data_IF_780836537742
#
_entry.id   IF_780836537742
#
_cell.length_a   1.000
_cell.length_b   1.000
_cell.length_c   1.000
_cell.angle_alpha   90.00
_cell.angle_beta   90.00
_cell.angle_gamma   90.00
#
_symmetry.space_group_name_H-M   'P 1'
#
loop_
_entity.id
_entity.type
_entity.pdbx_description
1 polymer ?
#
# COMPACT_ATOMS: atom_id res chain seq x y z
N UNK A 1 52.78 -79.47 -66.78
CA UNK A 1 51.21 -79.28 -66.26
C UNK A 1 51.51 -78.92 -64.22
N UNK A 2 51.07 -77.63 -64.48
CA UNK A 2 50.74 -77.52 -62.30
C UNK A 2 51.75 -77.21 -61.80
N UNK A 3 51.78 -75.62 -61.17
CA UNK A 3 52.49 -75.80 -59.74
C UNK A 3 51.60 -74.26 -60.31
N UNK A 4 50.41 -73.39 -59.32
CA UNK A 4 50.18 -72.42 -59.32
C UNK A 4 50.91 -71.44 -58.03
N UNK A 5 51.95 -70.62 -58.72
CA UNK A 5 52.52 -69.59 -58.11
C UNK A 5 51.57 -68.45 -56.88
N UNK A 6 51.17 -68.69 -55.73
CA UNK A 6 50.76 -68.00 -54.75
C UNK A 6 51.47 -66.83 -54.06
N UNK A 7 51.49 -65.98 -54.63
CA UNK A 7 51.87 -64.15 -54.20
C UNK A 7 51.18 -64.10 -52.80
N UNK A 8 51.56 -64.30 -51.68
CA UNK A 8 51.05 -63.58 -50.54
C UNK A 8 51.77 -62.42 -50.42
N UNK A 9 51.12 -61.13 -50.85
CA UNK A 9 50.81 -59.90 -50.07
C UNK A 9 51.14 -59.56 -48.90
N UNK A 10 52.24 -59.01 -48.05
CA UNK A 10 52.30 -58.30 -46.81
C UNK A 10 51.02 -57.38 -46.69
N UNK A 11 50.20 -57.91 -46.32
CA UNK A 11 49.01 -56.81 -45.89
C UNK A 11 49.96 -56.18 -44.79
N UNK A 12 49.93 -54.95 -44.52
CA UNK A 12 50.10 -53.49 -43.46
C UNK A 12 48.86 -53.82 -42.92
N UNK A 13 48.43 -54.64 -41.60
CA UNK A 13 46.99 -54.08 -41.22
C UNK A 13 47.29 -52.87 -39.94
N UNK A 14 46.24 -51.45 -40.69
CA UNK A 14 45.83 -50.48 -40.35
C UNK A 14 45.36 -50.98 -39.23
N UNK A 15 45.88 -51.03 -37.89
CA UNK A 15 45.08 -51.49 -37.03
C UNK A 15 44.33 -50.09 -36.61
N UNK A 16 43.43 -49.72 -36.98
CA UNK A 16 42.40 -48.25 -36.34
C UNK A 16 42.90 -48.42 -35.24
N UNK A 17 43.81 -47.83 -34.36
CA UNK A 17 43.26 -47.60 -33.14
C UNK A 17 42.32 -46.71 -32.80
N UNK A 18 40.69 -47.20 -32.28
CA UNK A 18 39.74 -46.98 -31.75
C UNK A 18 40.15 -46.02 -30.47
N UNK A 19 40.59 -44.55 -30.74
CA UNK A 19 40.37 -43.81 -29.93
C UNK A 19 39.23 -43.54 -28.81
N UNK A 20 39.52 -44.39 -27.45
CA UNK A 20 38.65 -44.09 -26.84
C UNK A 20 38.17 -42.94 -26.30
N UNK A 21 36.61 -42.58 -26.18
CA UNK A 21 35.92 -41.18 -25.61
C UNK A 21 36.91 -40.76 -24.60
N UNK A 22 37.39 -39.95 -24.45
CA UNK A 22 37.85 -39.13 -23.35
C UNK A 22 36.90 -38.37 -22.84
N UNK A 23 36.47 -38.47 -21.42
CA UNK A 23 35.26 -37.40 -20.75
C UNK A 23 35.90 -36.38 -20.19
N UNK A 24 35.03 -35.67 -19.67
CA UNK A 24 35.77 -34.65 -19.18
C UNK A 24 35.75 -35.07 -17.30
N UNK A 25 36.51 -34.30 -16.77
CA UNK A 25 36.10 -34.50 -15.16
C UNK A 25 35.26 -32.78 -14.64
N UNK A 26 35.45 -32.94 -13.61
CA UNK A 26 34.62 -31.75 -12.44
C UNK A 26 36.20 -31.17 -11.92
N UNK A 27 36.23 -30.13 -12.12
CA UNK A 27 37.21 -29.22 -11.59
C UNK A 27 37.07 -28.31 -10.35
N UNK A 28 35.92 -27.84 -10.00
CA UNK A 28 35.07 -27.23 -9.04
C UNK A 28 33.34 -27.77 -8.92
N UNK A 29 32.97 -27.57 -8.02
CA UNK A 29 31.60 -27.83 -7.53
C UNK A 29 31.12 -26.68 -6.17
N UNK A 30 30.65 -25.70 -6.93
CA UNK A 30 30.40 -24.65 -5.29
C UNK A 30 28.49 -24.74 -5.48
N UNK A 31 28.41 -24.07 -3.99
CA UNK A 31 27.25 -24.28 -4.19
C UNK A 31 26.68 -22.63 -4.64
N UNK A 32 25.92 -21.61 -4.91
CA UNK A 32 25.78 -20.44 -4.67
C UNK A 32 25.32 -20.08 -3.81
N UNK A 33 25.89 -18.66 -3.16
CA UNK A 33 25.23 -18.02 -2.29
C UNK A 33 25.04 -16.44 -2.24
N UNK A 34 24.64 -16.11 -3.48
CA UNK A 34 24.14 -15.14 -4.19
C UNK A 34 22.66 -15.04 -3.59
N UNK A 35 21.71 -13.57 -3.54
CA UNK A 35 20.93 -13.76 -3.06
C UNK A 35 19.89 -14.73 -3.49
N UNK A 36 18.22 -14.68 -3.09
CA UNK A 36 17.51 -16.13 -3.67
C UNK A 36 17.19 -15.45 -4.76
N UNK A 37 16.79 -14.43 -4.68
CA UNK A 37 15.62 -13.57 -6.42
C UNK A 37 16.74 -13.14 -7.35
N UNK A 38 18.22 -13.19 -6.97
CA UNK A 38 18.80 -12.89 -7.91
C UNK A 38 19.48 -14.21 -9.51
N UNK A 39 19.24 -15.57 -8.49
CA UNK A 39 19.42 -16.90 -9.25
C UNK A 39 17.67 -17.74 -9.88
N UNK A 40 17.05 -16.84 -10.00
CA UNK A 40 15.89 -16.91 -11.11
C UNK A 40 16.33 -17.13 -12.17
N UNK A 41 16.13 -17.86 -12.68
CA UNK A 41 16.52 -18.67 -14.27
C UNK A 41 15.35 -19.00 -14.78
N UNK A 42 15.29 -18.59 -16.71
CA UNK A 42 14.98 -19.27 -17.56
C UNK A 42 15.55 -20.22 -18.18
N UNK A 43 14.62 -21.75 -18.91
CA UNK A 43 15.59 -22.58 -19.57
C UNK A 43 15.74 -22.16 -21.13
N UNK A 44 16.58 -21.86 -21.95
CA UNK A 44 16.26 -21.91 -23.20
C UNK A 44 15.95 -22.60 -24.40
N UNK A 45 16.16 -24.00 -24.14
CA UNK A 45 16.05 -24.98 -24.73
C UNK A 45 17.20 -25.38 -25.91
N UNK A 46 18.41 -24.48 -25.60
CA UNK A 46 19.39 -25.02 -26.61
C UNK A 46 20.18 -26.30 -26.00
N UNK A 47 20.15 -26.27 -24.68
CA UNK A 47 20.68 -27.24 -24.23
C UNK A 47 20.29 -27.78 -22.99
N UNK A 48 19.96 -29.32 -23.06
CA UNK A 48 19.76 -30.30 -22.42
C UNK A 48 20.40 -30.43 -20.95
N UNK A 49 19.16 -31.21 -20.22
CA UNK A 49 19.28 -30.91 -18.49
C UNK A 49 19.46 -32.65 -18.27
N UNK A 50 20.62 -32.99 -17.07
CA UNK A 50 21.21 -33.96 -17.33
C UNK A 50 21.58 -34.15 -15.55
N UNK A 51 21.31 -36.05 -15.09
CA UNK A 51 21.90 -36.00 -14.16
C UNK A 51 23.26 -35.52 -13.29
N UNK A 52 23.92 -35.07 -13.97
CA UNK A 52 25.78 -34.71 -13.85
C UNK A 52 25.90 -33.91 -15.16
N UNK A 53 27.21 -33.11 -15.03
CA UNK A 53 27.32 -32.34 -16.08
C UNK A 53 27.33 -32.79 -17.18
N UNK A 54 27.04 -32.90 -18.41
CA UNK A 54 26.58 -33.55 -19.64
C UNK A 54 27.90 -34.32 -20.55
N UNK A 55 29.14 -33.55 -20.35
CA UNK A 55 29.95 -34.24 -20.99
C UNK A 55 31.23 -35.32 -19.85
N UNK A 56 30.44 -35.42 -18.85
CA UNK A 56 30.88 -36.46 -17.62
C UNK A 56 30.63 -38.14 -18.08
N UNK A 57 31.30 -38.89 -17.53
CA UNK A 57 31.47 -40.31 -17.94
C UNK A 57 30.07 -40.51 -16.85
N UNK A 58 28.70 -41.28 -17.79
CA UNK A 58 27.61 -41.77 -16.99
C UNK A 58 26.37 -40.68 -17.05
N UNK A 59 26.73 -39.39 -17.30
CA UNK A 59 25.58 -38.40 -17.42
C UNK A 59 24.64 -39.09 -18.31
N UNK A 60 23.13 -38.86 -17.72
CA UNK A 60 22.01 -39.46 -18.22
C UNK A 60 20.79 -38.34 -18.85
N UNK A 61 20.39 -38.31 -19.40
CA UNK A 61 19.37 -37.18 -19.89
C UNK A 61 18.19 -37.11 -18.94
N UNK A 62 17.82 -36.18 -18.27
CA UNK A 62 16.90 -35.80 -17.55
C UNK A 62 15.52 -35.04 -18.38
N UNK A 63 15.83 -34.14 -19.31
CA UNK A 63 15.14 -33.31 -20.39
C UNK A 63 15.59 -33.13 -21.25
N UNK A 64 14.93 -33.32 -22.70
CA UNK A 64 15.60 -32.80 -24.16
C UNK A 64 15.46 -31.23 -23.91
N UNK A 65 16.37 -30.85 -25.47
CA UNK A 65 15.97 -29.75 -25.58
C UNK A 65 14.96 -28.99 -26.25
N UNK A 66 14.13 -30.06 -26.68
CA UNK A 66 12.80 -29.86 -26.93
C UNK A 66 11.77 -29.85 -26.22
N UNK A 67 11.97 -30.57 -25.11
CA UNK A 67 10.87 -30.44 -23.60
C UNK A 67 11.41 -29.12 -22.87
N UNK A 68 12.67 -28.82 -23.03
CA UNK A 68 13.04 -27.43 -22.21
C UNK A 68 13.12 -26.36 -23.12
N UNK A 69 12.82 -26.55 -24.24
CA UNK A 69 11.72 -25.41 -25.42
C UNK A 69 11.12 -25.22 -24.89
N UNK A 70 10.02 -25.87 -25.45
CA UNK A 70 8.17 -25.94 -24.42
C UNK A 70 8.19 -25.53 -23.08
N UNK A 71 8.95 -25.89 -22.16
CA UNK A 71 9.19 -25.18 -20.56
C UNK A 71 9.46 -23.75 -21.28
N UNK A 72 10.47 -23.09 -21.37
CA UNK A 72 11.34 -21.97 -21.95
C UNK A 72 9.53 -20.97 -22.27
N UNK A 73 8.90 -21.43 -23.14
CA UNK A 73 7.35 -20.35 -23.54
C UNK A 73 6.56 -20.71 -22.80
N UNK A 74 6.41 -21.66 -21.49
CA UNK A 74 5.07 -21.57 -20.51
C UNK A 74 4.46 -20.85 -20.02
N UNK A 75 3.30 -19.83 -20.24
CA UNK A 75 2.50 -19.15 -19.38
C UNK A 75 2.18 -19.46 -17.79
N UNK A 76 3.49 -20.32 -17.17
CA UNK A 76 2.94 -20.69 -15.87
C UNK A 76 4.25 -20.73 -15.19
N UNK A 77 4.20 -19.59 -14.16
CA UNK A 77 5.01 -19.67 -13.00
C UNK A 77 5.74 -21.07 -12.55
N UNK A 78 5.08 -22.02 -12.40
CA UNK A 78 5.61 -23.56 -12.27
C UNK A 78 6.64 -24.23 -12.97
N UNK A 79 6.89 -23.19 -14.09
CA UNK A 79 7.99 -23.31 -15.28
C UNK A 79 9.02 -22.66 -14.97
N UNK A 80 9.03 -22.00 -14.10
CA UNK A 80 10.34 -20.98 -13.57
C UNK A 80 10.98 -22.62 -13.29
N UNK A 81 12.54 -21.22 -12.86
CA UNK A 81 13.78 -22.58 -12.38
C UNK A 81 14.81 -21.34 -11.39
N UNK A 82 15.03 -22.33 -10.38
CA UNK A 82 15.88 -21.87 -9.52
C UNK A 82 17.61 -22.70 -9.86
N UNK A 83 18.70 -22.05 -10.38
CA UNK A 83 20.07 -22.26 -10.43
C UNK A 83 20.56 -22.10 -8.18
N UNK A 84 21.23 -23.45 -8.12
CA UNK A 84 21.77 -23.13 -6.83
C UNK A 84 23.17 -23.85 -6.84
N UNK A 85 23.81 -24.93 -8.10
CA UNK A 85 25.19 -24.75 -7.86
C UNK A 85 25.88 -24.48 -9.29
N UNK A 86 27.16 -24.07 -9.18
CA UNK A 86 27.51 -24.10 -10.23
C UNK A 86 28.98 -24.56 -10.21
N UNK A 87 29.46 -25.83 -11.83
CA UNK A 87 30.62 -26.58 -11.65
C UNK A 87 31.31 -26.12 -12.43
N UNK A 88 32.81 -26.27 -13.04
CA UNK A 88 33.40 -26.20 -13.91
C UNK A 88 34.19 -27.48 -14.14
N UNK A 89 34.35 -28.19 -15.21
CA UNK A 89 34.87 -29.11 -15.82
C UNK A 89 36.38 -28.70 -16.29
N UNK A 90 37.32 -29.83 -16.18
CA UNK A 90 38.83 -29.71 -16.82
C UNK A 90 38.73 -29.43 -18.20
N UNK A 91 37.91 -28.87 -19.03
CA UNK A 91 37.51 -28.66 -20.41
C UNK A 91 37.14 -26.85 -20.83
N UNK A 92 36.55 -26.11 -19.35
CA UNK A 92 37.04 -25.23 -19.05
C UNK A 92 35.03 -25.03 -19.33
N UNK A 93 34.42 -25.86 -19.11
CA UNK A 93 32.71 -26.02 -19.69
C UNK A 93 32.40 -25.59 -18.06
N UNK A 94 31.15 -24.38 -18.23
CA UNK A 94 30.79 -24.65 -16.74
C UNK A 94 29.01 -25.09 -16.84
N UNK A 95 28.44 -25.28 -16.02
CA UNK A 95 27.75 -26.31 -15.68
C UNK A 95 26.49 -25.44 -14.64
N UNK A 96 25.64 -25.59 -14.49
CA UNK A 96 24.82 -25.06 -13.08
C UNK A 96 23.98 -26.27 -12.75
N UNK A 97 23.49 -26.57 -11.34
CA UNK A 97 22.47 -26.92 -11.04
C UNK A 97 21.47 -26.47 -10.77
N UNK A 98 20.50 -27.23 -11.55
CA UNK A 98 19.21 -26.20 -11.67
C UNK A 98 18.02 -26.72 -11.12
N UNK A 99 16.74 -26.21 -10.38
CA UNK A 99 15.44 -27.26 -10.18
C UNK A 99 14.33 -26.50 -10.74
N UNK A 100 13.28 -26.53 -11.46
CA UNK A 100 11.51 -26.37 -11.38
C UNK A 100 11.35 -25.49 -10.55
N UNK A 101 10.51 -24.89 -10.35
CA UNK A 101 9.43 -24.48 -9.35
C UNK A 101 8.85 -25.62 -9.13
N UNK A 102 7.91 -26.44 -9.60
CA UNK A 102 6.98 -27.79 -9.39
C UNK A 102 7.93 -28.87 -9.06
N UNK A 103 9.15 -29.07 -8.97
CA UNK A 103 10.02 -29.94 -8.48
C UNK A 103 10.36 -30.82 -9.45
N UNK A 104 10.03 -30.98 -10.97
CA UNK A 104 9.67 -31.91 -11.95
C UNK A 104 11.15 -32.23 -12.59
N UNK A 105 11.58 -31.34 -12.24
CA UNK A 105 12.90 -31.18 -12.80
C UNK A 105 14.01 -30.62 -12.15
N UNK A 106 14.71 -31.55 -12.04
CA UNK A 106 16.69 -31.47 -11.72
C UNK A 106 17.39 -32.22 -11.78
N UNK A 107 18.12 -31.14 -12.32
CA UNK A 107 19.83 -31.55 -13.32
C UNK A 107 20.94 -30.41 -13.19
N UNK A 108 22.15 -30.67 -14.06
CA UNK A 108 22.54 -29.72 -14.47
C UNK A 108 22.38 -29.78 -15.93
N UNK A 109 22.83 -28.35 -16.29
CA UNK A 109 22.47 -27.90 -17.12
C UNK A 109 23.61 -26.68 -18.02
N UNK A 110 23.99 -27.14 -19.45
CA UNK A 110 25.43 -26.23 -19.67
C UNK A 110 25.12 -25.04 -19.59
N UNK A 111 26.24 -23.92 -19.12
CA UNK A 111 25.89 -23.29 -18.72
C UNK A 111 26.57 -21.88 -19.86
N UNK A 112 27.97 -22.35 -20.36
CA UNK A 112 28.46 -21.63 -21.24
C UNK A 112 29.95 -22.00 -20.11
N UNK A 113 31.20 -20.81 -20.61
CA UNK A 113 32.69 -20.87 -20.31
C UNK A 113 32.74 -19.98 -19.15
N UNK A 114 31.73 -19.24 -18.95
CA UNK A 114 32.07 -18.24 -17.91
C UNK A 114 30.99 -18.39 -16.87
N UNK A 115 31.34 -18.33 -15.21
CA UNK A 115 30.82 -17.91 -14.35
C UNK A 115 29.79 -16.09 -13.84
N UNK A 116 30.21 -15.44 -14.50
CA UNK A 116 30.45 -14.60 -14.14
C UNK A 116 28.82 -14.23 -14.76
N UNK A 117 27.84 -14.97 -15.15
CA UNK A 117 26.45 -14.84 -15.64
C UNK A 117 25.90 -15.92 -16.10
N UNK A 118 24.44 -16.25 -15.89
CA UNK A 118 23.78 -17.41 -16.90
C UNK A 118 23.32 -17.54 -18.37
N UNK A 119 24.08 -18.00 -19.02
CA UNK A 119 24.49 -18.26 -20.45
C UNK A 119 24.37 -19.97 -20.95
N UNK A 120 23.93 -19.69 -22.34
CA UNK A 120 23.98 -21.29 -22.72
C UNK A 120 22.27 -21.64 -22.57
N UNK A 121 21.93 -22.84 -21.95
CA UNK A 121 20.75 -23.78 -21.36
C UNK A 121 20.45 -22.84 -21.09
N UNK A 122 20.24 -21.68 -20.17
CA UNK A 122 19.94 -20.67 -18.95
C UNK A 122 20.05 -18.99 -19.53
N UNK A 123 18.93 -18.56 -19.04
CA UNK A 123 18.99 -17.08 -18.75
C UNK A 123 18.81 -16.72 -17.44
N UNK A 124 19.10 -15.54 -17.27
CA UNK A 124 18.51 -14.71 -16.24
C UNK A 124 17.01 -14.72 -16.30
N UNK A 125 16.14 -14.73 -15.33
CA UNK A 125 14.90 -14.52 -15.24
C UNK A 125 14.02 -13.48 -14.11
N UNK A 126 13.35 -12.57 -14.62
CA UNK A 126 12.67 -11.75 -13.73
C UNK A 126 11.16 -12.20 -12.97
N UNK A 127 11.25 -13.36 -12.50
CA UNK A 127 9.73 -13.90 -11.99
C UNK A 127 8.57 -13.34 -11.51
N UNK A 128 8.66 -11.83 -11.23
CA UNK A 128 7.95 -10.64 -10.42
C UNK A 128 8.51 -9.48 -10.86
N UNK A 129 7.51 -8.63 -11.77
CA UNK A 129 7.59 -6.68 -11.83
C UNK A 129 6.83 -5.92 -11.12
N UNK A 130 7.58 -5.83 -9.70
CA UNK A 130 7.15 -4.86 -9.13
C UNK A 130 6.64 -3.30 -9.36
N UNK A 131 5.23 -3.45 -9.13
CA UNK A 131 4.49 -1.99 -9.52
C UNK A 131 4.52 -0.73 -8.58
N UNK A 132 3.77 0.30 -8.82
CA UNK A 132 3.40 0.99 -8.09
C UNK A 132 2.12 1.10 -7.33
N UNK A 133 1.72 0.76 -6.21
CA UNK A 133 0.59 1.30 -5.28
C UNK A 133 -0.63 2.52 -6.04
N UNK A 134 -1.07 2.44 -6.90
CA UNK A 134 -2.40 3.13 -7.32
C UNK A 134 -3.23 3.94 -6.35
N UNK A 135 -3.77 5.01 -5.95
CA UNK A 135 -4.65 5.79 -5.44
C UNK A 135 -5.83 4.68 -4.72
N UNK A 136 -6.40 4.21 -5.80
CA UNK A 136 -7.44 3.57 -5.64
C UNK A 136 -7.14 2.85 -4.57
N UNK A 137 -6.45 1.75 -4.78
CA UNK A 137 -5.27 0.78 -3.68
C UNK A 137 -5.13 1.31 -2.65
N UNK A 138 -4.03 2.32 -2.17
CA UNK A 138 -3.90 3.22 -1.10
C UNK A 138 -5.30 3.79 -0.28
N UNK A 139 -6.12 4.43 -0.71
CA UNK A 139 -7.42 4.97 -0.13
C UNK A 139 -8.25 3.94 0.14
N UNK A 140 -8.60 3.17 -0.04
CA UNK A 140 -10.00 1.72 -0.01
C UNK A 140 -9.18 0.72 1.07
N UNK A 141 -10.38 0.43 1.90
CA UNK A 141 -9.66 -0.73 2.35
C UNK A 141 -10.35 -2.45 1.87
N UNK A 142 -10.20 -3.71 2.29
CA UNK A 142 -10.38 -4.61 1.39
C UNK A 142 -10.70 -6.02 2.33
N UNK A 143 -11.08 -6.68 1.86
CA UNK A 143 -11.48 -7.62 2.57
C UNK A 143 -11.02 -9.11 1.55
N UNK A 144 -10.44 -10.50 2.07
CA UNK A 144 -10.64 -11.95 1.02
C UNK A 144 -12.41 -11.93 0.53
N UNK A 145 -12.45 -11.95 -0.57
CA UNK A 145 -13.15 -12.22 -1.13
C UNK A 145 -14.51 -13.51 -0.96
N UNK A 146 -13.42 -14.44 -1.14
CA UNK A 146 -14.12 -15.94 -0.54
C UNK A 146 -12.77 -16.39 0.54
N UNK A 147 -13.60 -16.50 1.71
CA UNK A 147 -12.53 -17.02 2.76
C UNK A 147 -12.71 -18.94 2.78
N UNK A 148 -11.53 -18.87 3.44
CA UNK A 148 -11.63 -20.82 3.42
C UNK A 148 -10.19 -21.48 3.48
N UNK A 149 -9.97 -22.90 3.27
CA UNK A 149 -8.56 -23.09 2.69
C UNK A 149 -7.79 -23.49 1.75
N UNK A 150 -8.82 -22.93 0.28
CA UNK A 150 -8.22 -23.10 -0.64
C UNK A 150 -6.91 -22.86 -1.34
N UNK A 151 -5.92 -23.46 -1.39
CA UNK A 151 -4.66 -22.98 -2.51
C UNK A 151 -4.67 -23.04 -3.61
N UNK A 152 -5.55 -22.00 -3.70
CA UNK A 152 -6.07 -21.26 -5.27
C UNK A 152 -5.45 -19.19 -6.15
N UNK A 153 -4.80 -19.74 -4.64
CA UNK A 153 -3.99 -17.89 -4.87
C UNK A 153 -4.99 -16.87 -4.32
N UNK A 154 -6.28 -16.88 -4.19
CA UNK A 154 -7.11 -15.86 -4.26
C UNK A 154 -7.87 -15.88 -2.90
N UNK A 155 -8.00 -16.77 -2.01
CA UNK A 155 -8.32 -17.77 -0.71
C UNK A 155 -7.72 -17.37 0.48
N UNK A 156 -6.00 -17.47 0.44
CA UNK A 156 -5.03 -17.34 1.51
C UNK A 156 -3.98 -16.81 1.20
N UNK A 157 -3.50 -16.10 1.93
CA UNK A 157 -2.25 -15.26 1.66
C UNK A 157 -1.08 -15.72 1.81
N UNK A 158 0.30 -15.49 1.08
CA UNK A 158 1.41 -16.25 0.81
C UNK A 158 2.55 -15.43 1.30
N UNK A 159 4.07 -15.83 1.77
CA UNK A 159 5.30 -15.12 1.98
C UNK A 159 5.82 -14.16 0.70
N UNK A 160 5.31 -14.42 -0.71
CA UNK A 160 5.83 -13.86 -1.71
C UNK A 160 4.43 -14.08 -2.37
N UNK A 161 4.52 -13.53 -3.84
CA UNK A 161 3.56 -13.82 -4.77
C UNK A 161 3.92 -15.30 -5.09
N UNK A 162 2.78 -15.88 -5.25
CA UNK A 162 3.00 -17.71 -5.78
C UNK A 162 3.63 -17.86 -6.91
N UNK A 163 4.95 -19.01 -6.70
CA UNK A 163 5.66 -19.12 -7.95
C UNK A 163 6.87 -17.98 -8.57
N UNK A 164 6.81 -17.08 -7.31
CA UNK A 164 7.91 -16.62 -8.16
C UNK A 164 9.13 -16.26 -7.33
N UNK A 165 9.12 -17.19 -6.36
CA UNK A 165 10.23 -17.94 -5.55
C UNK A 165 10.61 -19.39 -5.49
N UNK A 166 12.02 -20.06 -5.25
CA UNK A 166 11.70 -21.70 -5.10
C UNK A 166 11.07 -21.90 -4.16
N UNK A 167 9.88 -22.19 -3.79
CA UNK A 167 9.46 -22.95 -2.16
C UNK A 167 8.70 -21.85 -1.33
N UNK A 168 7.48 -21.02 -2.24
CA UNK A 168 7.00 -19.43 -1.78
C UNK A 168 6.03 -20.70 -0.73
N UNK A 169 6.31 -19.79 0.91
CA UNK A 169 4.96 -20.50 1.39
C UNK A 169 3.68 -19.73 1.58
N UNK A 170 3.00 -20.38 2.39
CA UNK A 170 1.45 -19.74 2.53
C UNK A 170 1.97 -19.12 3.85
N UNK A 171 1.58 -17.78 3.88
CA UNK A 171 1.60 -16.80 5.34
C UNK A 171 -0.12 -17.51 6.34
N UNK A 172 -0.97 -17.56 5.90
CA UNK A 172 -1.82 -18.32 6.55
C UNK A 172 -2.68 -19.50 5.50
N UNK A 173 -2.80 -20.75 6.35
CA UNK A 173 -3.73 -21.71 5.43
C UNK A 173 -5.05 -21.73 5.76
N UNK A 174 -5.76 -21.10 6.18
CA UNK A 174 -7.24 -20.94 6.71
C UNK A 174 -7.32 -19.40 6.53
N UNK A 175 -8.38 -18.54 5.99
CA UNK A 175 -8.66 -17.30 5.96
C UNK A 175 -10.07 -17.03 6.42
N UNK A 176 -10.87 -18.99 6.95
CA UNK A 176 -11.71 -18.42 7.73
C UNK A 176 -12.43 -17.66 8.59
N UNK A 177 -10.78 -17.85 9.69
CA UNK A 177 -11.10 -16.82 10.77
C UNK A 177 -11.21 -14.94 10.57
N UNK A 178 -10.47 -14.77 9.36
CA UNK A 178 -10.89 -13.04 8.74
C UNK A 178 -12.14 -12.98 7.75
N UNK A 179 -12.90 -13.76 7.57
CA UNK A 179 -13.83 -13.04 6.99
C UNK A 179 -14.49 -11.72 7.09
N UNK A 180 -14.21 -11.31 8.14
CA UNK A 180 -14.88 -9.86 8.84
C UNK A 180 -13.14 -9.32 8.98
N UNK A 181 -12.32 -9.04 8.84
CA UNK A 181 -11.25 -8.63 8.65
C UNK A 181 -11.01 -7.65 7.33
N UNK A 182 -10.31 -6.38 7.45
CA UNK A 182 -10.45 -5.27 6.31
C UNK A 182 -8.85 -4.93 6.53
N UNK A 183 -8.27 -5.68 5.31
CA UNK A 183 -6.91 -4.82 5.02
C UNK A 183 -6.68 -3.62 3.73
N UNK A 184 -4.91 -2.99 4.39
CA UNK A 184 -4.90 -2.11 2.90
C UNK A 184 -3.87 -2.92 1.93
N UNK A 185 -3.95 -2.03 1.06
CA UNK A 185 -2.66 -2.50 -0.02
C UNK A 185 -1.68 -1.46 0.19
N UNK A 186 -0.60 -2.27 0.31
CA UNK A 186 1.24 -1.59 0.63
C UNK A 186 1.84 -2.03 -0.84
N UNK A 187 1.72 -2.63 -1.22
CA UNK A 187 2.75 -3.28 -2.40
C UNK A 187 1.94 -4.08 -3.42
N UNK A 188 2.36 -3.73 -4.11
CA UNK A 188 1.68 -4.29 -6.06
C UNK A 188 2.70 -5.02 -6.93
N UNK A 189 2.60 -5.73 -7.73
CA UNK A 189 3.16 -6.10 -9.01
C UNK A 189 2.75 -7.06 -9.76
N UNK A 190 3.24 -8.15 -10.86
CA UNK A 190 3.29 -8.79 -11.97
C UNK A 190 3.69 -9.96 -11.93
N UNK A 191 3.03 -11.42 -11.87
CA UNK A 191 3.66 -11.84 -12.38
C UNK A 191 4.25 -12.39 -13.62
N UNK A 192 6.02 -12.43 -14.49
CA UNK A 192 5.77 -12.41 -15.65
C UNK A 192 5.07 -13.40 -16.91
N UNK A 193 4.91 -14.57 -16.34
CA UNK A 193 4.39 -15.78 -17.17
C UNK A 193 2.73 -15.38 -16.84
N UNK A 194 2.53 -14.86 -15.88
CA UNK A 194 0.87 -15.22 -16.01
C UNK A 194 0.44 -13.65 -16.61
N UNK A 195 1.02 -13.14 -16.15
CA UNK A 195 0.25 -11.46 -16.45
C UNK A 195 -0.29 -10.75 -15.22
N UNK A 196 -0.50 -12.19 -14.12
CA UNK A 196 -1.79 -11.77 -12.83
C UNK A 196 -1.11 -10.33 -11.92
N UNK A 197 -2.19 -9.58 -11.57
CA UNK A 197 -1.23 -8.56 -10.39
C UNK A 197 -2.05 -9.27 -9.29
N UNK A 198 -0.61 -9.12 -8.49
CA UNK A 198 -0.53 -9.89 -6.79
C UNK A 198 -0.49 -8.69 -6.49
N UNK A 199 -1.50 -8.52 -5.02
CA UNK A 199 -0.70 -7.14 -4.07
C UNK A 199 -0.78 -7.96 -2.85
N UNK A 200 0.05 -7.06 -1.94
CA UNK A 200 0.54 -7.34 -0.49
C UNK A 200 -0.58 -7.02 0.43
N UNK A 201 -1.23 -7.83 1.26
CA UNK A 201 -1.85 -6.85 2.49
C UNK A 201 -1.26 -6.60 3.84
N UNK A 202 -2.09 -5.76 3.97
CA UNK A 202 -1.79 -5.58 5.88
C UNK A 202 -3.20 -5.63 6.80
N UNK A 203 -3.45 -5.77 7.70
CA UNK A 203 -4.61 -5.80 8.48
C UNK A 203 -4.34 -4.51 9.20
N UNK A 204 -5.82 -3.87 8.75
CA UNK A 204 -5.95 -2.86 10.06
C UNK A 204 -6.12 -2.91 11.14
N UNK A 205 -6.01 -3.96 12.07
CA UNK A 205 -6.34 -4.36 13.45
C UNK A 205 -5.10 -5.34 13.50
N UNK A 206 -4.16 -5.17 14.40
CA UNK A 206 -3.17 -5.85 15.36
C UNK A 206 -3.57 -7.60 15.01
N UNK A 207 -4.96 -7.71 15.73
CA UNK A 207 -5.64 -8.80 15.42
C UNK A 207 -5.03 -10.14 14.55
N UNK A 208 -5.32 -9.17 12.99
CA UNK A 208 -5.60 -9.85 11.94
C UNK A 208 -4.37 -10.05 10.96
N UNK A 209 -3.05 -9.42 12.16
CA UNK A 209 -1.90 -9.30 11.06
C UNK A 209 -1.37 -10.43 10.96
N UNK A 210 -1.25 -11.62 11.36
CA UNK A 210 -1.31 -13.24 10.78
C UNK A 210 -1.56 -13.02 9.13
N UNK A 211 -2.63 -12.65 8.88
CA UNK A 211 -3.02 -12.87 7.46
C UNK A 211 -2.58 -11.78 6.42
N UNK A 212 -1.25 -11.11 7.53
CA UNK A 212 -0.93 -10.02 6.16
C UNK A 212 0.11 -11.00 5.20
N UNK A 213 0.34 -10.69 3.86
CA UNK A 213 1.07 -11.45 2.97
C UNK A 213 0.28 -11.25 1.42
N UNK A 214 0.95 -11.47 0.49
CA UNK A 214 0.77 -11.46 -1.05
C UNK A 214 -0.38 -12.72 -1.42
N UNK A 215 -1.11 -12.42 -2.00
CA UNK A 215 -2.72 -12.38 -2.54
C UNK A 215 -3.03 -11.74 -4.05
N UNK A 216 -3.17 -12.83 -4.92
CA UNK A 216 -3.66 -12.06 -6.45
C UNK A 216 -5.02 -11.63 -6.10
N UNK A 217 -4.81 -9.76 -6.71
CA UNK A 217 -5.54 -8.79 -6.52
C UNK A 217 -7.08 -9.18 -6.54
N UNK A 218 -7.81 -10.02 -7.77
CA UNK A 218 -8.67 -10.84 -7.99
C UNK A 218 -9.41 -11.22 -6.70
N UNK A 219 -9.02 -11.83 -5.75
CA UNK A 219 -8.63 -12.90 -4.48
C UNK A 219 -9.53 -11.72 -3.39
N UNK A 220 -9.57 -10.28 -3.54
CA UNK A 220 -10.08 -9.33 -2.94
C UNK A 220 -11.02 -8.58 -3.45
N UNK A 221 -12.33 -8.01 -2.09
CA UNK A 221 -13.27 -7.47 -2.69
C UNK A 221 -12.90 -6.15 -1.81
N UNK A 222 -13.07 -5.04 -2.79
CA UNK A 222 -12.96 -3.50 -1.81
C UNK A 222 -14.05 -4.04 -0.89
N UNK A 223 -13.74 -3.68 0.44
CA UNK A 223 -14.25 -4.14 1.49
C UNK A 223 -15.50 -2.70 2.14
N UNK A 224 -16.59 -2.70 1.57
CA UNK A 224 -17.48 -1.62 1.98
C UNK A 224 -17.51 -1.22 3.13
N UNK A 225 -16.48 -0.04 3.31
CA UNK A 225 -17.38 1.01 4.28
C UNK A 225 -18.42 0.48 4.81
N UNK A 226 -19.03 -0.37 5.94
CA UNK A 226 -20.12 -0.52 6.79
C UNK A 226 -21.29 0.35 6.15
N UNK A 227 -22.11 -1.01 5.00
CA UNK A 227 -23.08 -0.29 4.66
C UNK A 227 -23.30 0.85 3.88
N UNK A 228 -23.93 1.31 2.31
CA UNK A 228 -24.25 1.93 2.13
C UNK A 228 -25.07 1.01 0.91
N UNK A 229 -26.08 0.44 0.78
CA UNK A 229 -26.90 0.07 -0.60
C UNK A 229 -26.78 1.34 -1.68
N UNK A 230 -26.62 0.62 -2.16
CA UNK A 230 -27.39 1.46 -3.91
C UNK A 230 -28.59 1.98 -3.52
N UNK A 231 -28.42 3.04 -3.55
CA UNK A 231 -29.88 4.00 -3.28
C UNK A 231 -28.65 5.31 -3.75
N UNK A 232 -29.48 5.70 -5.16
CA UNK A 232 -28.94 6.93 -5.96
C UNK A 232 -29.21 8.02 -4.64
N UNK A 233 -27.71 8.71 -4.79
CA UNK A 233 -27.00 10.08 -4.22
C UNK A 233 -28.25 10.72 -3.88
N UNK A 234 -28.86 10.50 -1.96
CA UNK A 234 -30.28 11.51 -1.97
C UNK A 234 -29.45 12.98 -2.53
N UNK A 235 -30.06 13.91 -2.63
CA UNK A 235 -30.02 15.44 -2.60
C UNK A 235 -30.51 16.32 -2.07
N UNK A 236 -30.67 15.44 -0.65
CA UNK A 236 -31.62 16.30 0.33
C UNK A 236 -30.44 16.53 1.62
N UNK A 237 -30.24 16.91 2.18
CA UNK A 237 -29.60 17.23 3.56
C UNK A 237 -29.83 16.64 4.28
N UNK A 238 -29.15 15.91 5.33
CA UNK A 238 -29.25 14.76 6.21
C UNK A 238 -29.85 15.55 7.85
N UNK A 239 -29.68 16.65 7.82
CA UNK A 239 -29.56 17.35 8.97
C UNK A 239 -30.35 18.81 8.28
N UNK A 240 -31.08 19.19 9.15
CA UNK A 240 -32.21 20.69 8.76
C UNK A 240 -31.34 21.07 9.66
N UNK A 241 -30.53 21.74 10.89
CA UNK A 241 -29.67 22.72 11.29
C UNK A 241 -28.53 22.08 11.90
N UNK A 242 -27.32 22.18 12.31
CA UNK A 242 -26.45 22.05 13.43
C UNK A 242 -26.42 22.98 14.66
N UNK A 243 -26.02 22.59 15.91
CA UNK A 243 -26.01 23.74 16.33
C UNK A 243 -24.29 23.08 16.70
N UNK A 244 -23.71 24.47 16.68
CA UNK A 244 -22.07 24.76 17.02
C UNK A 244 -21.88 25.20 18.56
N UNK A 245 -22.11 24.16 19.55
CA UNK A 245 -22.21 24.11 21.21
C UNK A 245 -20.23 24.83 21.07
N UNK A 246 -20.62 26.68 21.77
CA UNK A 246 -19.48 27.06 20.92
C UNK A 246 -19.67 28.35 22.20
N UNK A 247 -20.55 28.19 22.96
CA UNK A 247 -20.73 29.02 24.39
C UNK A 247 -19.54 28.69 25.22
N UNK A 248 -18.97 30.10 26.14
CA UNK A 248 -17.75 29.79 26.71
C UNK A 248 -17.77 31.11 27.82
N UNK A 249 -17.76 30.53 28.93
CA UNK A 249 -17.70 31.58 30.36
C UNK A 249 -16.43 31.39 30.79
N UNK A 250 -16.11 32.78 31.30
CA UNK A 250 -14.50 33.40 31.65
C UNK A 250 -14.33 32.59 32.21
N UNK A 251 -12.69 31.95 31.42
CA UNK A 251 -11.83 31.12 32.64
C UNK A 251 -10.76 31.87 32.38
N UNK A 252 -9.07 31.50 33.19
CA UNK A 252 -8.12 31.86 33.19
C UNK A 252 -7.66 31.81 31.64
N UNK A 253 -6.63 33.03 31.49
CA UNK A 253 -6.37 33.08 30.08
C UNK A 253 -5.15 32.13 29.74
N UNK A 254 -5.70 31.42 28.54
CA UNK A 254 -4.47 30.25 27.86
C UNK A 254 -5.09 28.80 28.65
N UNK A 255 -6.02 28.59 28.76
CA UNK A 255 -6.26 27.84 29.71
C UNK A 255 -7.35 26.86 28.47
N UNK A 256 -7.54 25.60 27.62
CA UNK A 256 -8.57 24.86 27.47
C UNK A 256 -9.02 24.12 28.05
N UNK A 257 -10.66 24.77 27.89
CA UNK A 257 -11.78 23.97 28.52
C UNK A 257 -12.71 23.27 26.91
N UNK A 258 -13.81 22.60 27.50
CA UNK A 258 -14.97 22.19 26.94
C UNK A 258 -15.77 23.47 26.97
N UNK A 259 -16.33 24.23 25.71
CA UNK A 259 -17.37 24.71 25.52
C UNK A 259 -18.46 24.19 25.85
N UNK A 260 -19.55 25.17 26.82
CA UNK A 260 -21.08 25.01 27.25
C UNK A 260 -21.50 24.72 25.68
N UNK A 261 -22.86 24.37 26.14
CA UNK A 261 -24.05 24.12 24.97
C UNK A 261 -24.39 25.93 24.63
N UNK A 262 -24.82 25.77 23.84
CA UNK A 262 -24.82 27.16 23.26
C UNK A 262 -24.26 27.60 22.10
N UNK A 263 -24.37 28.15 20.56
CA UNK A 263 -24.26 28.67 19.62
C UNK A 263 -23.96 30.36 20.11
N UNK A 264 -23.09 30.34 20.43
CA UNK A 264 -22.75 31.87 20.86
C UNK A 264 -22.06 32.79 19.13
N UNK A 265 -21.12 31.85 18.77
CA UNK A 265 -20.60 32.21 17.80
C UNK A 265 -21.55 32.28 16.11
N UNK A 266 -22.25 31.76 16.17
CA UNK A 266 -23.64 31.55 14.94
C UNK A 266 -24.47 32.86 15.27
N UNK A 267 -25.05 33.34 16.40
CA UNK A 267 -26.04 34.04 17.15
C UNK A 267 -25.03 35.26 16.68
N UNK A 268 -23.88 35.41 17.00
CA UNK A 268 -23.18 37.02 17.23
C UNK A 268 -22.70 36.88 15.16
N UNK A 269 -22.87 35.87 14.18
CA UNK A 269 -21.96 36.09 13.03
C UNK A 269 -20.60 36.11 12.91
N UNK A 270 -20.25 35.48 14.10
CA UNK A 270 -18.52 35.81 14.11
C UNK A 270 -18.19 35.19 12.51
N UNK A 271 -17.01 35.94 12.72
CA UNK A 271 -15.99 35.49 10.94
C UNK A 271 -14.66 34.70 11.87
N UNK A 272 -14.44 33.28 11.26
CA UNK A 272 -13.79 32.36 11.38
C UNK A 272 -12.49 32.39 10.46
N UNK A 273 -11.36 32.46 11.09
CA UNK A 273 -10.44 31.96 10.05
C UNK A 273 -10.01 30.47 10.43
N UNK A 274 -9.37 29.75 9.65
CA UNK A 274 -9.27 28.24 9.66
C UNK A 274 -8.30 27.92 8.93
N UNK A 275 -6.72 27.31 9.58
CA UNK A 275 -5.92 26.95 8.89
C UNK A 275 -5.75 25.63 8.25
N UNK A 276 -7.04 24.82 7.94
CA UNK A 276 -7.31 23.50 7.73
C UNK A 276 -7.60 23.73 5.97
N UNK A 277 -8.25 25.04 6.12
CA UNK A 277 -8.74 25.38 4.61
C UNK A 277 -7.62 27.15 4.35
N UNK A 278 -7.22 27.22 4.82
CA UNK A 278 -6.79 28.59 4.70
C UNK A 278 -7.34 29.98 4.30
N UNK A 279 -8.80 29.86 4.84
CA UNK A 279 -9.88 30.92 4.59
C UNK A 279 -10.43 31.32 5.94
N UNK A 280 -10.62 33.13 5.41
CA UNK A 280 -11.42 33.57 6.49
C UNK A 280 -13.20 33.58 6.18
N UNK A 281 -14.02 33.20 6.54
CA UNK A 281 -15.43 33.22 6.37
C UNK A 281 -16.40 33.58 7.58
N UNK A 282 -17.18 33.93 7.46
CA UNK A 282 -18.69 33.77 8.44
C UNK A 282 -18.81 32.52 8.50
N UNK A 283 -18.86 32.22 10.42
CA UNK A 283 -19.63 31.06 10.96
C UNK A 283 -20.65 30.40 10.31
N UNK A 284 -21.52 31.25 10.00
CA UNK A 284 -22.83 30.85 9.28
C UNK A 284 -22.58 30.06 7.64
N UNK A 285 -21.70 30.63 7.30
CA UNK A 285 -21.73 30.35 6.08
C UNK A 285 -20.77 29.03 6.15
N UNK A 286 -19.84 28.55 7.20
CA UNK A 286 -19.14 27.36 7.40
C UNK A 286 -20.42 26.38 7.29
N UNK A 287 -21.20 26.51 8.79
CA UNK A 287 -22.67 26.03 9.07
C UNK A 287 -23.40 25.59 7.81
N UNK A 288 -23.58 26.46 6.97
CA UNK A 288 -24.32 26.14 5.67
C UNK A 288 -23.06 25.56 4.91
N UNK A 289 -21.68 25.42 4.67
CA UNK A 289 -21.31 24.44 4.11
C UNK A 289 -21.39 22.81 4.00
N UNK A 290 -21.53 23.06 5.86
CA UNK A 290 -21.41 21.60 6.03
C UNK A 290 -22.64 20.88 5.96
N UNK A 291 -23.64 21.59 6.40
CA UNK A 291 -25.21 21.36 5.78
C UNK A 291 -25.56 21.07 4.39
N UNK A 292 -25.13 21.85 3.49
CA UNK A 292 -25.01 21.28 2.11
C UNK A 292 -23.78 19.91 1.77
N UNK A 293 -22.91 19.38 2.60
CA UNK A 293 -22.04 18.50 2.16
C UNK A 293 -22.71 17.20 2.88
N UNK A 294 -23.79 16.75 3.89
CA UNK A 294 -23.83 15.75 4.57
C UNK A 294 -25.39 15.62 4.15
N UNK A 295 -25.61 14.59 3.12
CA UNK A 295 -26.41 14.14 2.65
C UNK A 295 -27.25 12.39 3.31
N UNK A 296 -28.54 12.60 3.11
CA UNK A 296 -28.77 11.38 3.35
C UNK A 296 -30.94 11.30 3.63
N UNK A 297 -31.33 10.09 2.91
CA UNK A 297 -32.62 10.16 2.88
C UNK A 297 -33.67 9.86 4.93
N UNK A 298 -34.47 10.22 4.55
CA UNK A 298 -34.89 10.29 6.31
C UNK A 298 -34.61 9.21 7.03
N UNK A 299 -33.94 9.16 7.88
CA UNK A 299 -34.04 7.57 8.78
C UNK A 299 -32.54 6.67 8.03
N UNK A 300 -31.89 7.29 7.33
CA UNK A 300 -30.58 6.87 7.09
C UNK A 300 -29.79 7.08 8.07
N UNK A 301 -28.79 6.28 8.33
CA UNK A 301 -27.68 6.98 9.13
C UNK A 301 -26.89 7.65 8.74
N UNK A 302 -26.42 8.51 9.23
CA UNK A 302 -24.85 9.17 8.69
C UNK A 302 -24.13 8.91 10.04
N UNK A 303 -23.05 8.94 9.00
CA UNK A 303 -21.34 8.27 10.54
C UNK A 303 -21.08 9.41 10.99
N UNK A 304 -20.19 9.31 11.90
CA UNK A 304 -19.58 10.63 12.44
C UNK A 304 -18.38 10.82 11.58
N UNK A 305 -17.80 9.63 10.77
CA UNK A 305 -17.26 10.01 9.21
C UNK A 305 -17.20 11.18 8.65
N UNK A 306 -18.59 10.69 8.28
CA UNK A 306 -18.96 12.15 7.12
C UNK A 306 -19.65 13.32 7.60
N UNK A 307 -19.40 13.33 9.54
CA UNK A 307 -19.86 14.65 9.53
C UNK A 307 -18.44 15.57 9.73
N UNK A 308 -17.47 14.73 10.66
CA UNK A 308 -15.91 15.20 10.83
C UNK A 308 -15.25 15.71 9.62
N UNK A 309 -15.63 14.98 7.89
CA UNK A 309 -14.96 15.14 6.92
C UNK A 309 -15.83 16.63 6.54
N UNK A 310 -17.11 16.19 6.47
CA UNK A 310 -17.52 17.90 6.05
C UNK A 310 -17.60 19.02 7.00
N UNK A 311 -17.05 18.78 8.47
CA UNK A 311 -16.82 20.16 9.03
C UNK A 311 -15.52 20.54 8.96
N UNK A 312 -14.44 19.93 8.39
CA UNK A 312 -13.04 19.69 7.75
C UNK A 312 -12.83 20.81 6.81
N UNK A 313 -13.89 20.34 5.68
CA UNK A 313 -14.08 21.30 4.40
C UNK A 313 -14.35 22.64 4.55
N UNK A 314 -15.60 22.81 5.73
CA UNK A 314 -16.09 23.91 5.62
C UNK A 314 -15.20 25.04 7.07
N UNK A 315 -13.39 23.91 7.29
CA UNK A 315 -12.80 24.69 8.23
C UNK A 315 -13.60 25.00 9.49
N UNK A 316 -14.74 24.20 10.36
CA UNK A 316 -15.27 23.80 11.06
C UNK A 316 -14.18 22.71 12.14
N UNK A 317 -13.50 22.28 11.58
CA UNK A 317 -12.23 21.32 12.68
C UNK A 317 -11.47 22.30 13.61
N UNK A 318 -10.95 23.10 13.30
CA UNK A 318 -9.54 23.52 13.80
C UNK A 318 -10.20 25.25 13.27
N UNK A 319 -10.90 26.05 14.06
CA UNK A 319 -10.29 27.51 13.45
C UNK A 319 -10.12 28.61 15.01
N UNK A 320 -10.15 29.54 14.56
CA UNK A 320 -9.91 31.23 15.31
C UNK A 320 -10.71 31.81 15.14
N UNK A 321 -10.97 32.58 16.31
CA UNK A 321 -12.11 34.19 15.95
C UNK A 321 -11.54 35.12 16.82
N UNK A 322 -11.89 36.24 16.46
CA UNK A 322 -11.37 37.60 17.58
C UNK A 322 -12.41 37.87 18.25
N UNK A 323 -12.26 38.16 19.85
CA UNK A 323 -13.30 38.78 20.61
C UNK A 323 -12.60 39.97 21.32
N UNK A 324 -13.83 41.32 21.08
CA UNK A 324 -13.52 42.49 21.59
C UNK A 324 -13.80 42.22 23.19
N UNK A 325 -13.23 42.22 24.29
CA UNK A 325 -13.55 41.90 25.59
C UNK A 325 -13.72 43.56 26.17
N UNK A 326 -13.66 44.43 25.45
CA UNK A 326 -14.39 46.08 25.69
C UNK A 326 -13.26 46.86 26.03
N UNK A 327 -13.10 48.22 25.76
CA UNK A 327 -12.02 49.02 25.69
C UNK A 327 -12.46 50.33 26.42
N UNK A 328 -11.59 51.20 27.26
CA UNK A 328 -11.96 52.65 27.71
C UNK A 328 -13.15 53.11 26.98
N UNK A 329 -13.52 53.32 25.61
CA UNK A 329 -14.84 53.73 24.65
C UNK A 329 -16.00 52.82 25.26
N UNK A 330 -16.11 54.23 26.03
CA UNK A 330 -18.17 53.09 25.93
C UNK A 330 -19.32 53.27 24.98
N UNK A 331 -19.75 52.52 25.03
CA UNK A 331 -20.88 52.51 24.11
C UNK A 331 -21.25 51.06 23.10
N UNK A 332 -19.75 50.47 23.22
CA UNK A 332 -19.35 49.96 21.96
C UNK A 332 -19.58 48.16 22.19
N UNK A 333 -19.89 48.03 23.87
CA UNK A 333 -20.41 46.56 24.35
C UNK A 333 -19.38 44.98 23.48
N UNK A 334 -19.30 44.25 24.88
CA UNK A 334 -18.71 43.00 24.19
C UNK A 334 -19.02 42.00 23.06
N UNK A 335 -18.34 42.04 22.21
CA UNK A 335 -18.71 41.04 20.99
C UNK A 335 -17.84 40.59 20.17
N UNK A 336 -17.81 39.50 19.37
CA UNK A 336 -16.68 39.45 18.50
C UNK A 336 -16.88 39.58 17.28
N UNK A 337 -15.58 39.91 16.47
CA UNK A 337 -15.56 40.25 15.41
C UNK A 337 -16.41 39.36 14.17
N UNK A 338 -16.87 40.18 13.17
CA UNK A 338 -18.18 39.54 12.35
C UNK A 338 -17.97 39.95 10.95
N UNK A 339 -16.49 40.57 10.42
CA UNK A 339 -16.42 40.77 9.03
C UNK A 339 -14.78 40.38 8.96
N UNK A 340 -14.71 40.73 7.87
CA UNK A 340 -13.15 40.00 7.15
C UNK A 340 -12.25 41.67 7.19
N UNK A 341 -13.07 42.56 7.80
CA UNK A 341 -11.65 43.88 8.11
C UNK A 341 -10.82 43.62 8.97
N UNK A 342 -9.55 44.27 8.59
CA UNK A 342 -8.39 44.34 9.44
C UNK A 342 -8.86 45.39 10.53
N UNK A 343 -8.77 45.10 11.83
CA UNK A 343 -9.10 45.67 12.96
C UNK A 343 -7.56 46.59 13.63
N UNK A 344 -7.71 47.33 13.84
CA UNK A 344 -6.78 48.36 14.85
C UNK A 344 -6.79 47.76 16.41
N UNK A 345 -5.85 47.03 16.70
CA UNK A 345 -5.72 46.67 18.04
C UNK A 345 -5.06 47.46 19.51
N UNK A 346 -5.90 47.87 20.28
CA UNK A 346 -5.40 49.06 20.87
C UNK A 346 -5.07 48.32 22.57
N UNK A 347 -4.03 47.91 22.65
CA UNK A 347 -3.99 47.32 23.80
C UNK A 347 -4.89 45.85 24.13
N UNK A 348 -5.07 45.83 25.62
CA UNK A 348 -5.83 44.90 26.15
C UNK A 348 -7.12 44.35 25.91
N UNK A 349 -7.48 45.05 24.88
CA UNK A 349 -9.13 45.36 24.56
C UNK A 349 -9.44 44.10 23.56
N UNK A 350 -8.73 43.10 23.29
CA UNK A 350 -9.36 41.77 22.57
C UNK A 350 -8.49 40.57 22.56
N UNK A 351 -9.18 39.45 22.36
CA UNK A 351 -8.60 38.14 23.13
C UNK A 351 -9.10 37.59 21.27
N UNK A 352 -8.38 36.69 21.20
CA UNK A 352 -8.48 35.36 20.26
C UNK A 352 -8.63 34.53 20.70
N UNK A 353 -9.54 33.40 20.22
CA UNK A 353 -10.12 32.34 20.70
C UNK A 353 -10.06 31.41 19.82
N UNK A 354 -9.48 30.16 20.04
CA UNK A 354 -9.09 29.04 19.48
C UNK A 354 -10.26 27.99 19.65
N UNK A 355 -10.86 27.13 18.61
CA UNK A 355 -11.87 26.17 18.72
C UNK A 355 -11.26 25.28 17.39
N UNK A 356 -11.34 23.80 18.73
CA UNK A 356 -11.16 22.79 18.28
C UNK A 356 -12.27 21.61 18.78
N UNK A 357 -12.45 20.78 17.44
CA UNK A 357 -13.52 20.15 17.79
C UNK A 357 -13.32 19.10 18.53
N UNK A 358 -14.23 18.28 19.05
CA UNK A 358 -13.96 17.99 19.99
C UNK A 358 -15.02 16.22 19.96
N UNK A 359 -16.36 16.40 20.07
CA UNK A 359 -16.77 15.29 19.88
C UNK A 359 -18.06 15.76 18.82
N UNK A 360 -19.24 14.59 18.72
CA UNK A 360 -20.46 15.11 18.05
C UNK A 360 -21.84 14.63 19.36
N UNK A 361 -22.67 15.19 19.32
CA UNK A 361 -23.80 14.75 19.97
C UNK A 361 -24.96 15.25 19.27
N UNK A 362 -25.96 14.40 19.49
CA UNK A 362 -27.49 13.94 18.80
C UNK A 362 -27.77 12.86 18.28
N UNK A 363 -28.75 12.75 17.06
CA UNK A 363 -29.28 11.40 16.54
C UNK A 363 -28.49 11.62 15.38
N UNK A 364 -27.48 10.54 14.65
CA UNK A 364 -27.07 11.16 13.07
C UNK A 364 -27.69 10.06 12.21
N UNK A 365 -29.12 11.02 11.83
CA UNK A 365 -29.61 10.05 11.26
C UNK A 365 -30.43 11.33 10.14
N UNK A 366 -30.56 10.80 8.28
CA UNK A 366 -30.95 11.86 7.71
C UNK A 366 -32.62 12.21 8.54
N UNK A 367 -33.10 13.54 8.18
CA UNK A 367 -33.80 13.73 8.33
C UNK A 367 -34.57 13.90 10.55
N UNK A 368 -33.10 14.39 10.66
CA UNK A 368 -32.91 14.71 11.90
C UNK A 368 -32.59 16.49 12.26
N UNK A 369 -33.50 16.64 13.37
CA UNK A 369 -34.13 18.42 13.26
C UNK A 369 -32.45 19.13 13.54
N UNK A 370 -32.08 18.49 14.12
CA UNK A 370 -30.41 18.96 15.14
C UNK A 370 -29.60 17.87 15.31
N UNK A 371 -27.95 18.77 14.75
CA UNK A 371 -26.67 17.73 15.64
C UNK A 371 -25.91 18.56 16.21
N UNK A 372 -25.67 18.46 17.52
CA UNK A 372 -24.76 19.17 18.16
C UNK A 372 -23.36 19.01 17.85
N UNK A 373 -22.35 19.90 17.39
CA UNK A 373 -21.11 19.72 17.57
C UNK A 373 -19.98 20.58 18.48
N UNK A 374 -19.47 19.68 19.46
CA UNK A 374 -18.67 20.37 20.46
C UNK A 374 -17.75 20.70 20.16
N UNK A 375 -17.20 21.53 20.73
CA UNK A 375 -15.93 22.11 20.75
C UNK A 375 -15.21 22.09 22.41
N UNK A 376 -13.68 21.77 22.27
CA UNK A 376 -12.74 22.97 23.24
C UNK A 376 -12.15 24.22 22.59
N UNK A 377 -12.65 24.87 24.02
CA UNK A 377 -11.83 26.36 23.36
C UNK A 377 -10.59 27.30 24.37
N UNK A 378 -10.10 27.80 23.66
CA UNK A 378 -8.58 28.36 24.88
C UNK A 378 -8.61 29.89 24.16
N UNK A 379 -8.70 30.60 25.20
CA UNK A 379 -9.02 31.97 24.87
C UNK A 379 -7.71 32.13 24.99
N UNK A 380 -7.21 33.58 24.46
CA UNK A 380 -5.42 34.26 24.91
C UNK A 380 -5.88 35.87 24.57
N UNK A 381 -5.37 36.48 25.87
CA UNK A 381 -5.68 38.27 25.56
C UNK A 381 -4.57 38.49 24.83
N UNK A 382 -4.66 39.47 23.94
CA UNK A 382 -4.09 40.36 23.32
C UNK A 382 -3.19 41.41 24.24
N UNK A 383 -1.82 41.34 24.48
CA UNK A 383 -1.28 42.30 25.14
C UNK A 383 -0.08 43.33 24.40
N UNK A 384 -0.22 42.98 23.08
CA UNK A 384 0.77 43.49 22.21
C UNK A 384 0.21 44.98 21.55
N UNK A 385 0.75 45.97 22.16
CA UNK A 385 0.57 47.51 21.25
C UNK A 385 0.80 47.50 19.80
N UNK A 386 -0.53 48.34 19.58
CA UNK A 386 -0.41 48.60 18.63
C UNK A 386 -0.27 47.68 17.29
N UNK A 387 -0.93 46.66 17.19
CA UNK A 387 -0.81 45.83 15.74
C UNK A 387 -2.27 46.13 14.66
N UNK A 388 -2.09 45.64 13.40
CA UNK A 388 -3.50 45.97 12.53
C UNK A 388 -3.70 44.24 12.11
N UNK A 389 -4.58 43.68 12.77
CA UNK A 389 -5.13 42.08 12.69
C UNK A 389 -6.41 41.83 11.57
N UNK A 390 -6.14 40.90 10.58
CA UNK A 390 -6.69 40.62 9.79
C UNK A 390 -7.22 39.12 10.05
N UNK A 391 -8.30 39.00 10.01
CA UNK A 391 -8.69 37.47 9.84
C UNK A 391 -6.92 35.97 9.77
N UNK A 392 -6.90 36.21 8.95
CA UNK A 392 -5.61 35.51 8.46
C UNK A 392 -4.13 35.07 9.40
N UNK A 393 -4.25 36.47 10.43
CA UNK A 393 -3.32 36.19 10.86
C UNK A 393 -3.49 36.27 12.87
N UNK A 394 -4.55 35.74 12.50
CA UNK A 394 -5.20 35.30 14.17
C UNK A 394 -4.05 34.19 14.59
N UNK A 395 -4.44 33.08 14.17
CA UNK A 395 -3.32 32.14 14.34
C UNK A 395 -2.10 32.11 15.15
N UNK A 396 -1.25 33.10 13.84
CA UNK A 396 -0.26 33.94 14.36
C UNK A 396 0.11 34.45 15.04
N UNK A 397 -1.14 35.50 15.98
CA UNK A 397 -1.48 36.00 16.99
C UNK A 397 -1.29 35.49 18.18
N UNK A 398 -2.30 34.22 18.27
CA UNK A 398 -2.38 32.88 18.94
C UNK A 398 -1.20 32.27 19.76
N UNK A 399 -0.82 32.30 18.79
CA UNK A 399 0.58 31.48 19.30
C UNK A 399 1.63 32.47 19.57
N UNK A 400 1.83 33.49 19.07
CA UNK A 400 2.59 34.44 19.96
C UNK A 400 2.49 35.05 20.97
N UNK A 401 1.12 34.91 21.92
CA UNK A 401 0.94 35.08 23.43
C UNK A 401 1.35 34.42 24.29
N UNK A 402 2.16 34.10 25.07
CA UNK A 402 2.73 33.57 26.00
C UNK A 402 1.89 33.62 26.81
N UNK A 403 1.78 32.00 27.53
CA UNK A 403 1.09 32.03 28.39
C UNK A 403 1.53 32.09 30.17
N UNK A 404 1.15 33.16 30.95
CA UNK A 404 1.95 33.45 31.96
C UNK A 404 1.28 32.83 33.20
#
# INVERSE_FOLDING_TARGET
MAALGFVAVAGSVSANQASAKSYAKVTSNQTLTTDASSRNVNVTGSSALYTKAGTLKGARLVASTSTLKGLSTAQTSKSNWRAYRVATTNRGSVYYKVVSFDGNYRGWIYGGKSTASFNGGLTSYDTFKTGTVNDDQKNNTYKIASVGTANDNKTVTYTSPAWTQYKVGRAITDSTPYKDATFKIDQTGTRTREGDTWVHITATDSKNSAANGWILESGLTKASSSTTTDTTESTTPAFADITLNTSATAKADGTTVSAANGDDLGKAGAFIYSPSTGQAMSINDAKATVLSLIKADKGQAVTQAQVTAALKKAGLDDFYVSYWDGGVVVGLGKKFVTDAKSIAVYGLQYEVWHYTFKNISGDLKGGSTNVGINYNVTKKKNNKVRLLQSPANWQSIFDSISTN
#
